data_IF_386004238344
#
_entry.id   IF_386004238344
#
_cell.length_a   1.000
_cell.length_b   1.000
_cell.length_c   1.000
_cell.angle_alpha   90.00
_cell.angle_beta   90.00
_cell.angle_gamma   90.00
#
_symmetry.space_group_name_H-M   'P 1'
#
loop_
_entity.id
_entity.type
_entity.pdbx_description
1 polymer ?
#
# COMPACT_ATOMS: atom_id res chain seq x y z
N UNK A 1 16.47 -19.49 -33.74
CA UNK A 1 16.26 -18.58 -32.79
C UNK A 1 15.46 -17.82 -33.03
N UNK A 2 14.61 -17.10 -32.67
CA UNK A 2 13.76 -16.36 -33.16
C UNK A 2 14.73 -14.57 -32.60
N UNK A 3 15.12 -14.13 -33.57
CA UNK A 3 15.28 -12.49 -32.80
C UNK A 3 14.73 -11.55 -32.05
N UNK A 4 13.18 -11.94 -31.67
CA UNK A 4 12.28 -11.27 -30.55
C UNK A 4 13.05 -11.92 -29.66
N UNK A 5 13.74 -13.24 -29.31
CA UNK A 5 14.27 -13.51 -27.76
C UNK A 5 15.42 -12.75 -27.13
N UNK A 6 16.33 -12.06 -28.11
CA UNK A 6 17.52 -11.57 -28.39
C UNK A 6 17.68 -9.93 -28.27
N UNK A 7 16.20 -9.43 -28.69
CA UNK A 7 15.52 -8.01 -28.55
C UNK A 7 15.15 -7.54 -27.18
N UNK A 8 14.38 -8.56 -26.46
CA UNK A 8 13.23 -8.79 -25.33
C UNK A 8 14.11 -8.07 -23.99
N UNK A 9 15.60 -8.73 -23.49
CA UNK A 9 15.70 -8.30 -21.89
C UNK A 9 17.24 -6.74 -22.86
N UNK A 10 17.09 -6.32 -24.17
CA UNK A 10 17.72 -4.79 -24.09
C UNK A 10 15.89 -3.91 -23.95
N UNK A 11 15.26 -4.11 -24.63
CA UNK A 11 14.05 -3.53 -24.84
C UNK A 11 13.59 -3.31 -23.16
N UNK A 12 13.45 -4.21 -22.51
CA UNK A 12 13.27 -4.39 -20.88
C UNK A 12 14.23 -3.56 -20.41
N UNK A 13 15.70 -3.65 -20.57
CA UNK A 13 16.70 -2.63 -20.04
C UNK A 13 15.93 -1.06 -20.54
N UNK A 14 15.65 -0.73 -21.89
CA UNK A 14 15.58 0.22 -21.96
C UNK A 14 13.99 0.84 -21.54
N UNK A 15 13.38 -0.21 -21.47
CA UNK A 15 12.41 -0.06 -20.45
C UNK A 15 12.19 0.24 -18.60
N UNK A 16 13.03 -0.06 -18.10
CA UNK A 16 13.35 -0.39 -16.69
C UNK A 16 14.84 0.89 -16.52
N UNK A 17 15.37 1.28 -17.34
CA UNK A 17 16.84 2.72 -17.35
C UNK A 17 15.91 3.56 -16.27
N UNK A 18 16.91 4.29 -15.79
CA UNK A 18 17.09 5.04 -14.91
C UNK A 18 16.53 6.80 -15.62
N UNK A 19 16.95 6.95 -17.09
CA UNK A 19 16.79 7.90 -18.08
C UNK A 19 15.68 7.99 -18.14
N UNK A 20 15.04 7.14 -19.14
CA UNK A 20 13.67 6.90 -19.42
C UNK A 20 12.64 6.68 -18.14
N UNK A 21 13.09 6.06 -16.83
CA UNK A 21 12.13 6.56 -15.79
C UNK A 21 11.44 7.95 -15.72
N UNK A 22 13.39 8.64 -15.51
CA UNK A 22 12.95 10.12 -15.52
C UNK A 22 11.79 10.90 -16.30
N UNK A 23 12.50 10.53 -17.58
CA UNK A 23 11.69 11.29 -18.79
C UNK A 23 10.35 10.81 -18.67
N UNK A 24 9.53 9.72 -18.29
CA UNK A 24 8.36 9.54 -18.18
C UNK A 24 7.86 9.86 -16.95
N UNK A 25 8.38 10.54 -15.90
CA UNK A 25 8.26 10.97 -14.58
C UNK A 25 8.08 12.17 -15.26
N UNK A 26 8.64 13.36 -16.16
CA UNK A 26 8.97 14.69 -16.77
C UNK A 26 7.52 14.38 -17.05
N UNK A 27 7.01 13.59 -18.43
CA UNK A 27 5.63 13.87 -19.07
C UNK A 27 4.90 14.11 -18.15
N UNK A 28 4.81 13.13 -17.22
CA UNK A 28 3.83 12.89 -16.59
C UNK A 28 3.68 14.14 -15.59
N UNK A 29 4.47 14.93 -15.08
CA UNK A 29 4.55 16.08 -14.45
C UNK A 29 3.84 16.99 -15.56
N UNK A 30 4.73 17.14 -16.71
CA UNK A 30 4.08 18.61 -17.71
C UNK A 30 2.74 18.60 -17.96
N UNK A 31 2.19 16.99 -18.09
CA UNK A 31 0.65 16.54 -18.29
C UNK A 31 -0.26 17.14 -17.33
N UNK A 32 -0.05 16.63 -15.64
CA UNK A 32 -0.33 17.14 -14.50
C UNK A 32 -0.69 18.79 -14.47
N UNK A 33 0.75 19.52 -14.61
CA UNK A 33 0.96 21.33 -14.93
C UNK A 33 -0.01 21.85 -15.58
N UNK A 34 -0.03 21.41 -17.00
CA UNK A 34 -0.50 21.39 -17.94
C UNK A 34 -2.02 21.50 -17.86
N UNK A 35 -2.43 20.71 -17.66
CA UNK A 35 -4.18 20.36 -16.53
C UNK A 35 -4.86 20.86 -15.52
N UNK A 36 -3.74 21.37 -14.71
CA UNK A 36 -4.12 22.16 -13.56
C UNK A 36 -4.37 21.37 -12.49
N UNK A 37 -3.84 19.51 -12.58
CA UNK A 37 -4.08 18.75 -11.86
C UNK A 37 -3.32 18.61 -10.33
N UNK A 38 -4.23 17.85 -9.10
CA UNK A 38 -3.27 18.04 -7.93
C UNK A 38 -2.75 16.52 -8.12
N UNK A 39 -1.51 16.68 -6.84
CA UNK A 39 -0.50 15.31 -6.65
C UNK A 39 -1.94 14.70 -5.98
N UNK A 40 -2.13 13.86 -6.75
CA UNK A 40 -3.62 12.20 -6.50
C UNK A 40 -2.33 11.11 -6.39
N UNK A 41 -2.41 10.55 -5.25
CA UNK A 41 -2.20 8.91 -4.50
C UNK A 41 -2.75 8.14 -4.71
N UNK A 42 -3.36 7.45 -5.14
CA UNK A 42 -4.00 6.62 -5.29
C UNK A 42 -3.61 5.46 -4.52
N UNK A 43 -4.06 4.76 -3.23
CA UNK A 43 -4.00 3.62 -2.30
C UNK A 43 -4.69 2.66 -2.95
N UNK A 44 -4.69 1.29 -2.32
CA UNK A 44 -5.49 -0.18 -2.66
C UNK A 44 -5.13 -0.54 -1.59
N UNK A 45 -6.23 -0.88 -1.12
CA UNK A 45 -6.39 -1.49 0.52
C UNK A 45 -7.38 -3.25 0.44
N UNK A 46 -6.69 -4.01 1.11
CA UNK A 46 -7.33 -5.32 1.46
C UNK A 46 -7.81 -4.87 2.83
N UNK A 47 -9.07 -5.71 3.32
CA UNK A 47 -9.27 -5.73 4.89
C UNK A 47 -8.48 -6.95 5.54
N UNK A 48 -8.25 -8.37 4.75
CA UNK A 48 -7.63 -9.32 5.64
C UNK A 48 -6.08 -9.18 4.80
N UNK A 49 -5.27 -8.07 4.71
CA UNK A 49 -3.84 -8.45 4.43
C UNK A 49 -3.56 -7.21 5.17
N UNK A 50 -2.15 -8.29 5.52
CA UNK A 50 -1.89 -7.63 7.24
C UNK A 50 -0.76 -6.34 6.51
N UNK A 51 -0.26 -5.94 5.50
CA UNK A 51 0.49 -4.93 4.94
C UNK A 51 -0.18 -3.44 4.41
N UNK A 52 -1.82 -4.08 4.29
CA UNK A 52 -2.25 -2.87 4.15
C UNK A 52 -2.99 -2.21 5.65
N UNK A 53 -3.07 -2.94 6.46
CA UNK A 53 -3.43 -2.37 7.57
C UNK A 53 -2.04 -2.01 8.34
N UNK A 54 -0.56 -2.07 8.25
CA UNK A 54 0.59 -1.71 8.77
C UNK A 54 0.36 -0.16 7.75
N UNK A 55 0.19 -0.07 6.99
CA UNK A 55 0.02 0.91 5.78
C UNK A 55 -0.84 2.09 6.14
N UNK A 56 -2.25 1.87 6.65
CA UNK A 56 -3.01 2.89 7.29
C UNK A 56 -2.68 3.05 8.86
N UNK A 57 -1.68 3.46 9.41
CA UNK A 57 -1.11 3.70 10.13
C UNK A 57 -0.22 4.49 9.99
N UNK A 58 0.65 4.54 8.58
CA UNK A 58 1.52 5.60 8.51
C UNK A 58 0.56 6.66 7.51
N UNK A 59 -0.10 6.15 6.80
CA UNK A 59 -0.73 7.34 6.06
C UNK A 59 -1.25 8.73 6.39
N UNK A 60 -1.10 9.37 7.76
CA UNK A 60 -1.96 9.73 8.42
C UNK A 60 -0.40 11.19 8.54
N UNK A 61 0.68 10.02 8.87
CA UNK A 61 2.05 10.98 8.64
C UNK A 61 2.33 12.18 7.51
N UNK A 62 1.80 10.43 6.79
CA UNK A 62 2.54 11.10 5.30
C UNK A 62 1.76 11.91 4.18
N UNK A 63 0.68 11.73 4.50
CA UNK A 63 -0.92 13.15 3.92
C UNK A 63 -0.55 14.44 4.72
N UNK A 64 0.02 14.30 6.07
CA UNK A 64 0.55 15.49 6.34
C UNK A 64 1.38 16.13 6.62
N UNK A 65 2.79 15.56 5.56
CA UNK A 65 3.54 15.77 5.15
C UNK A 65 3.37 16.21 3.43
N UNK A 66 2.99 16.07 2.92
CA UNK A 66 3.29 15.76 1.50
C UNK A 66 1.88 16.80 1.19
N UNK A 67 1.90 17.62 -0.02
CA UNK A 67 0.40 18.08 -0.51
C UNK A 67 0.07 17.40 -1.53
N UNK A 68 -0.69 16.30 -1.02
CA UNK A 68 -1.45 15.26 -2.36
C UNK A 68 -2.68 15.13 -1.13
N UNK A 69 -3.57 14.50 -2.86
CA UNK A 69 -4.95 14.34 -3.03
C UNK A 69 -4.93 12.87 -2.44
N UNK A 70 -5.18 11.95 -1.40
CA UNK A 70 -5.69 11.13 -1.32
C UNK A 70 -6.64 10.37 -1.88
N UNK A 71 -6.50 9.50 -2.98
CA UNK A 71 -7.62 8.31 -3.17
C UNK A 71 -7.41 7.04 -3.08
N UNK A 72 -8.51 6.46 -2.38
CA UNK A 72 -8.43 5.10 -1.76
C UNK A 72 -9.40 4.20 -2.39
N UNK A 73 -9.38 2.95 -2.50
CA UNK A 73 -9.72 2.01 -3.28
C UNK A 73 -9.78 0.67 -2.55
N UNK A 74 -11.23 -0.15 -2.20
CA UNK A 74 -11.01 -0.96 -1.02
C UNK A 74 -11.18 -2.37 -2.11
N UNK A 75 -10.38 -3.27 -2.16
CA UNK A 75 -10.57 -4.73 -2.62
C UNK A 75 -10.59 -5.74 -1.93
N UNK A 76 -11.07 -7.01 -2.32
CA UNK A 76 -11.28 -7.98 -1.72
C UNK A 76 -10.71 -9.32 -2.05
N UNK A 77 -10.01 -9.48 -3.24
CA UNK A 77 -9.57 -11.01 -3.78
C UNK A 77 -8.59 -10.56 -4.42
N UNK A 78 -7.50 -11.99 -3.93
CA UNK A 78 -6.64 -11.88 -5.13
C UNK A 78 -6.65 -13.42 -5.76
N UNK A 79 -6.70 -13.12 -7.37
CA UNK A 79 -6.80 -14.47 -7.94
C UNK A 79 -6.15 -15.63 -7.74
N UNK A 80 -6.68 -16.17 -6.92
CA UNK A 80 -5.88 -17.91 -6.29
C UNK A 80 -5.45 -18.36 -7.58
N UNK A 81 -5.49 -18.30 -8.59
CA UNK A 81 -4.95 -19.19 -10.19
C UNK A 81 -3.86 -18.69 -10.14
N UNK A 82 -3.46 -17.49 -9.65
CA UNK A 82 -1.81 -17.13 -10.13
C UNK A 82 -0.80 -17.21 -8.96
N UNK A 83 -1.68 -17.16 -7.72
CA UNK A 83 -0.38 -17.14 -6.59
C UNK A 83 -0.04 -18.64 -6.45
N UNK A 84 0.90 -19.34 -6.40
CA UNK A 84 2.03 -20.46 -5.55
C UNK A 84 1.63 -20.01 -4.26
N UNK A 85 1.09 -21.70 -3.57
CA UNK A 85 1.10 -21.89 -2.17
C UNK A 85 0.39 -20.52 -1.39
N UNK A 86 -0.90 -20.41 -1.82
CA UNK A 86 -1.07 -18.79 -1.14
C UNK A 86 -1.52 -18.92 0.39
N UNK A 87 -2.12 -20.48 0.84
CA UNK A 87 -1.97 -21.19 2.31
C UNK A 87 -0.59 -20.39 2.92
N UNK A 88 0.69 -20.30 2.71
CA UNK A 88 1.70 -20.46 3.03
C UNK A 88 2.28 -18.77 2.97
N UNK A 89 2.03 -18.42 1.48
CA UNK A 89 2.02 -17.27 1.78
C UNK A 89 1.14 -16.30 2.53
N UNK A 90 -0.23 -15.73 2.86
CA UNK A 90 -1.07 -15.60 3.39
C UNK A 90 -0.10 -15.90 5.00
N UNK A 91 0.53 -16.82 5.92
CA UNK A 91 1.10 -17.38 6.59
C UNK A 91 1.99 -16.86 6.63
N UNK A 92 3.44 -16.32 5.56
CA UNK A 92 4.71 -15.79 5.91
C UNK A 92 4.13 -14.13 5.20
N UNK A 93 3.32 -13.66 5.12
CA UNK A 93 2.80 -12.67 5.41
C UNK A 93 2.33 -12.10 6.27
N UNK A 94 1.68 -12.47 7.43
CA UNK A 94 1.44 -12.18 8.89
C UNK A 94 2.29 -12.38 9.77
N UNK A 95 3.57 -13.31 9.61
CA UNK A 95 4.84 -13.13 10.03
C UNK A 95 5.59 -12.20 10.22
N UNK A 96 5.75 -11.93 8.89
CA UNK A 96 6.75 -10.81 8.48
C UNK A 96 5.85 -9.46 8.64
N UNK A 97 4.52 -9.17 8.62
CA UNK A 97 3.86 -8.15 9.22
C UNK A 97 4.35 -7.73 10.34
N UNK A 98 4.36 -8.51 11.59
CA UNK A 98 4.78 -8.66 13.10
C UNK A 98 6.55 -7.99 12.89
N UNK A 99 7.05 -8.64 12.44
CA UNK A 99 8.35 -8.03 12.44
C UNK A 99 8.51 -6.15 11.40
N UNK A 100 7.73 -6.27 10.67
CA UNK A 100 7.77 -4.95 10.35
C UNK A 100 7.27 -3.72 11.38
N UNK A 101 5.92 -4.32 12.08
CA UNK A 101 5.62 -3.63 12.70
C UNK A 101 6.22 -3.12 13.90
N UNK A 102 6.87 -4.01 14.49
CA UNK A 102 8.38 -3.78 15.37
C UNK A 102 8.90 -3.27 14.80
N UNK A 103 9.42 -3.17 14.16
CA UNK A 103 10.91 -2.09 13.26
C UNK A 103 9.89 -0.59 13.35
N UNK A 104 8.80 -0.98 12.40
CA UNK A 104 8.28 0.84 12.44
C UNK A 104 7.30 0.64 13.63
N UNK A 105 7.68 0.76 14.89
CA UNK A 105 6.68 0.68 16.09
C UNK A 105 5.32 1.23 15.96
N UNK A 106 4.72 0.38 14.90
CA UNK A 106 3.47 0.15 14.64
C UNK A 106 2.38 -0.73 15.26
N UNK A 107 1.39 -0.53 15.27
CA UNK A 107 0.45 -1.61 16.13
C UNK A 107 -0.08 -2.66 15.14
N UNK A 108 0.45 -4.45 15.57
CA UNK A 108 -0.06 -5.11 15.06
C UNK A 108 -0.13 -6.34 16.21
N UNK A 109 -1.16 -7.36 15.79
CA UNK A 109 -0.71 -8.53 16.99
C UNK A 109 0.54 -9.34 16.96
N UNK A 110 1.02 -9.27 17.94
CA UNK A 110 1.92 -10.60 17.96
C UNK A 110 2.25 -11.82 17.46
N UNK A 111 1.10 -12.35 17.61
CA UNK A 111 0.58 -13.48 16.80
C UNK A 111 -0.84 -13.28 16.38
N UNK A 112 -0.46 -13.20 15.12
CA UNK A 112 -1.40 -12.76 13.79
C UNK A 112 -2.44 -14.37 13.27
N UNK A 113 -3.57 -14.27 13.72
CA UNK A 113 -4.10 -15.87 12.76
C UNK A 113 -4.83 -14.85 11.82
N UNK A 114 -5.05 -15.38 10.86
CA UNK A 114 -6.05 -14.95 9.74
C UNK A 114 -7.22 -14.64 10.16
N UNK A 115 -7.76 -13.42 9.89
CA UNK A 115 -9.25 -12.93 10.37
C UNK A 115 -10.52 -13.70 10.21
N UNK A 116 -11.81 -13.51 10.89
CA UNK A 116 -12.63 -14.12 10.78
C UNK A 116 -13.32 -13.62 9.22
N UNK A 117 -13.73 -14.91 8.30
CA UNK A 117 -14.62 -14.05 6.92
C UNK A 117 -15.78 -13.16 7.33
N UNK A 118 -16.49 -13.10 7.95
CA UNK A 118 -17.56 -12.72 8.40
C UNK A 118 -17.12 -11.25 8.96
N UNK A 119 -16.37 -11.46 9.63
CA UNK A 119 -15.87 -9.70 10.23
C UNK A 119 -14.96 -9.00 9.03
N UNK A 120 -14.43 -9.90 8.08
CA UNK A 120 -13.49 -9.24 6.71
C UNK A 120 -14.66 -8.71 6.05
N UNK A 121 -15.83 -9.53 5.93
CA UNK A 121 -16.96 -8.90 4.99
C UNK A 121 -16.98 -7.43 5.56
N UNK A 122 -17.67 -7.78 7.07
CA UNK A 122 -17.97 -6.55 7.72
C UNK A 122 -16.91 -5.28 7.94
N UNK A 123 -15.81 -5.51 8.17
CA UNK A 123 -14.81 -4.30 7.77
C UNK A 123 -14.46 -4.03 6.22
N UNK A 124 -14.63 -4.77 5.42
CA UNK A 124 -14.43 -4.19 4.10
C UNK A 124 -15.40 -3.60 3.39
N UNK A 125 -16.74 -4.04 3.64
CA UNK A 125 -17.84 -2.91 3.99
C UNK A 125 -18.04 -1.75 4.20
N UNK A 126 -17.43 -1.87 5.52
CA UNK A 126 -17.26 -0.39 6.19
C UNK A 126 -16.27 0.64 5.69
N UNK A 127 -15.10 -0.56 5.17
CA UNK A 127 -13.76 0.64 4.64
C UNK A 127 -14.90 1.30 3.28
N UNK A 128 -15.61 0.40 2.49
CA UNK A 128 -15.85 0.94 1.44
C UNK A 128 -17.55 2.05 1.53
N UNK A 129 -18.17 2.09 2.44
CA UNK A 129 -18.82 2.78 2.62
C UNK A 129 -18.09 4.31 2.71
N UNK A 130 -17.02 4.61 3.45
CA UNK A 130 -16.31 5.32 3.89
C UNK A 130 -15.01 5.74 3.23
N UNK A 131 -14.98 5.32 2.07
CA UNK A 131 -13.43 5.25 1.48
C UNK A 131 -13.10 6.81 0.54
N UNK A 132 -14.34 7.50 0.40
CA UNK A 132 -14.48 8.64 -0.22
C UNK A 132 -14.65 9.92 0.36
N UNK A 133 -14.79 9.40 2.17
CA UNK A 133 -14.28 10.33 3.04
C UNK A 133 -13.09 11.16 2.82
N UNK A 134 -12.99 12.71 3.24
CA UNK A 134 -11.58 13.10 3.80
C UNK A 134 -10.58 12.08 4.80
N UNK A 135 -9.55 12.19 4.61
CA UNK A 135 -8.29 11.31 4.79
C UNK A 135 -8.59 10.99 6.59
N UNK A 136 -8.75 12.59 7.11
CA UNK A 136 -8.99 13.04 8.55
C UNK A 136 -10.18 12.19 9.06
N UNK A 137 -10.94 11.81 8.22
CA UNK A 137 -12.05 10.98 8.82
C UNK A 137 -11.79 9.36 8.53
N UNK A 138 -11.48 8.72 7.05
CA UNK A 138 -11.51 7.63 6.40
C UNK A 138 -10.17 6.79 7.50
N UNK A 139 -9.49 7.78 7.72
CA UNK A 139 -8.13 6.59 7.94
C UNK A 139 -7.94 6.35 9.64
N UNK A 140 -8.21 7.24 10.58
CA UNK A 140 -8.78 6.47 11.82
C UNK A 140 -9.58 5.89 12.12
N UNK A 141 -10.43 5.99 10.86
CA UNK A 141 -11.66 4.73 10.90
C UNK A 141 -10.99 3.52 10.13
N UNK A 142 -10.11 3.52 9.34
CA UNK A 142 -9.60 2.54 9.06
C UNK A 142 -8.98 1.86 9.66
N UNK A 143 -8.23 2.23 10.17
CA UNK A 143 -7.27 1.94 11.82
C UNK A 143 -7.73 1.34 12.70
N UNK A 144 -9.09 1.47 13.22
CA UNK A 144 -9.56 1.03 14.28
C UNK A 144 -10.12 -0.37 13.69
N UNK A 145 -11.23 0.06 12.55
CA UNK A 145 -11.72 -1.26 11.96
C UNK A 145 -10.34 -2.61 11.56
N UNK A 146 -9.23 -2.32 11.65
CA UNK A 146 -8.61 -2.99 10.90
C UNK A 146 -8.12 -3.32 11.79
N UNK A 147 -7.82 -3.20 13.29
CA UNK A 147 -7.29 -3.31 14.39
C UNK A 147 -8.22 -3.93 15.40
N UNK A 148 -9.49 -3.77 15.00
CA UNK A 148 -10.26 -4.78 16.01
C UNK A 148 -10.57 -6.50 15.21
N UNK A 149 -10.58 -6.32 13.89
CA UNK A 149 -10.30 -7.35 12.94
C UNK A 149 -9.34 -8.25 13.34
N UNK A 150 -7.85 -7.19 12.88
CA UNK A 150 -6.75 -8.65 13.04
C UNK A 150 -6.73 -8.80 14.34
N UNK A 151 -7.32 -8.52 15.99
CA UNK A 151 -7.60 -9.00 17.14
C UNK A 151 -8.44 -9.98 17.14
N UNK A 152 -9.65 -10.01 16.02
CA UNK A 152 -10.47 -10.51 16.87
C UNK A 152 -11.49 -10.14 17.73
N UNK A 153 -11.58 -8.82 17.49
CA UNK A 153 -12.51 -8.01 18.90
C UNK A 153 -14.03 -7.68 17.63
N UNK A 154 -14.36 -9.14 17.55
CA UNK A 154 -16.26 -8.98 17.04
C UNK A 154 -16.48 -8.19 17.52
N UNK A 155 -17.23 -7.60 18.55
CA UNK A 155 -17.77 -6.67 19.44
C UNK A 155 -17.26 -5.21 18.89
N UNK A 156 -16.20 -5.12 19.08
CA UNK A 156 -15.48 -3.94 18.62
C UNK A 156 -15.76 -3.18 17.40
N UNK A 157 -15.69 -4.34 16.27
CA UNK A 157 -16.02 -4.08 14.93
C UNK A 157 -17.15 -3.82 14.97
N UNK A 158 -18.68 -4.54 15.59
CA UNK A 158 -20.10 -4.41 15.09
C UNK A 158 -19.99 -3.28 16.05
N UNK A 159 -19.85 -2.59 17.20
CA UNK A 159 -19.81 -1.42 17.97
C UNK A 159 -19.59 -0.32 16.80
N UNK A 160 -18.11 -0.20 15.81
CA UNK A 160 -18.12 0.44 14.95
C UNK A 160 -19.17 0.31 13.79
N UNK A 161 -19.58 -0.67 12.86
CA UNK A 161 -20.82 -0.87 12.02
C UNK A 161 -21.81 -0.27 12.78
N UNK A 162 -22.33 -0.19 13.95
CA UNK A 162 -23.31 0.08 14.31
C UNK A 162 -23.22 1.72 14.50
N UNK A 163 -21.87 2.77 14.57
CA UNK A 163 -22.05 4.32 14.79
C UNK A 163 -21.63 4.32 13.19
N UNK A 164 -20.96 3.71 12.21
CA UNK A 164 -20.31 4.16 11.25
C UNK A 164 -20.96 2.80 10.13
N UNK A 165 -22.70 3.34 9.22
CA UNK A 165 -22.84 2.20 8.44
C UNK A 165 -22.27 1.62 7.10
N UNK A 166 -22.16 0.57 7.57
CA UNK A 166 -21.36 -0.28 6.17
C UNK A 166 -22.24 -0.26 4.93
N UNK A 167 -21.49 -0.66 3.63
CA UNK A 167 -22.19 -0.79 2.64
C UNK A 167 -22.88 -1.95 2.69
N UNK A 168 -24.03 -2.07 1.89
CA UNK A 168 -24.72 -3.80 1.58
C UNK A 168 -23.96 -4.08 0.98
N UNK A 169 -24.09 -5.68 0.92
CA UNK A 169 -23.41 -6.54 0.23
C UNK A 169 -23.69 -6.51 -1.19
N UNK A 170 -24.82 -5.85 -1.91
CA UNK A 170 -24.70 -5.89 -3.02
C UNK A 170 -24.09 -4.80 -3.62
N UNK A 171 -24.45 -3.67 -3.25
CA UNK A 171 -23.74 -2.55 -3.49
C UNK A 171 -22.13 -2.66 -3.39
N UNK A 172 -21.49 -3.16 -2.37
CA UNK A 172 -20.33 -3.74 -2.15
C UNK A 172 -19.52 -4.75 -3.07
N UNK A 173 -19.93 -5.63 -3.88
CA UNK A 173 -20.05 -6.11 -4.59
C UNK A 173 -19.44 -6.06 -5.92
N UNK A 174 -20.24 -4.64 -6.54
CA UNK A 174 -20.24 -3.95 -7.57
C UNK A 174 -19.12 -2.60 -7.10
N UNK A 175 -19.01 -2.40 -6.26
CA UNK A 175 -17.91 -1.59 -5.98
C UNK A 175 -16.53 -2.57 -5.84
N UNK A 176 -16.15 -3.19 -5.03
CA UNK A 176 -15.05 -4.22 -5.40
C UNK A 176 -14.45 -4.64 -6.85
N UNK A 177 -15.56 -5.06 -7.45
CA UNK A 177 -15.45 -5.16 -9.03
C UNK A 177 -14.38 -4.31 -9.69
N UNK A 178 -15.59 -3.58 -9.71
CA UNK A 178 -14.82 -1.50 -10.35
C UNK A 178 -13.70 -1.24 -9.96
N UNK A 179 -13.26 -1.05 -8.53
CA UNK A 179 -11.87 -0.93 -7.70
C UNK A 179 -10.87 -2.12 -8.40
N UNK A 180 -11.30 -3.51 -8.66
CA UNK A 180 -10.43 -4.53 -8.95
C UNK A 180 -10.03 -4.52 -10.60
N UNK A 181 -11.12 -4.08 -11.19
CA UNK A 181 -10.80 -3.87 -12.79
C UNK A 181 -9.85 -2.32 -13.25
N UNK A 182 -10.15 -1.80 -11.78
CA UNK A 182 -8.99 -0.11 -11.96
C UNK A 182 -8.15 -0.86 -11.91
N UNK A 183 -7.78 -1.65 -10.86
CA UNK A 183 -6.25 -2.15 -10.42
C UNK A 183 -5.19 -2.89 -11.41
N UNK A 184 -6.32 -3.85 -12.40
CA UNK A 184 -5.75 -4.56 -13.26
C UNK A 184 -5.30 -3.46 -14.93
N UNK A 185 -6.32 -2.53 -14.63
CA UNK A 185 -5.95 -1.36 -16.00
C UNK A 185 -4.90 -0.62 -16.04
N UNK A 186 -4.73 -0.87 -14.47
CA UNK A 186 -3.27 0.27 -14.22
C UNK A 186 -2.13 -1.17 -13.98
N UNK A 187 -2.08 -2.31 -14.52
CA UNK A 187 -1.39 -3.25 -14.40
C UNK A 187 -0.70 -4.16 -13.19
N UNK A 188 -1.31 -3.70 -12.32
CA UNK A 188 -1.68 -4.35 -10.87
C UNK A 188 -2.37 -5.32 -10.06
N UNK A 189 -2.13 -6.16 -9.33
CA UNK A 189 -3.42 -7.22 -8.94
C UNK A 189 -2.82 -7.10 -6.78
N UNK A 190 -1.74 -6.63 -6.42
CA UNK A 190 -1.41 -6.86 -5.13
C UNK A 190 -2.55 -5.51 -4.22
N UNK A 191 -2.95 -6.09 -2.94
CA UNK A 191 -3.06 -5.06 -1.92
C UNK A 191 -1.68 -4.35 -1.42
N UNK A 192 -2.31 -3.28 -0.71
CA UNK A 192 -0.96 -2.11 0.66
C UNK A 192 -0.55 -1.61 -0.93
N UNK A 193 -0.66 -1.31 -2.15
CA UNK A 193 -0.38 -0.90 -2.84
C UNK A 193 -0.30 0.76 -3.31
N UNK A 194 0.30 1.98 -2.94
CA UNK A 194 0.34 3.16 -3.74
C UNK A 194 0.61 3.55 -5.28
N UNK A 195 -0.23 4.64 -5.74
CA UNK A 195 0.22 4.53 -7.14
C UNK A 195 -0.08 6.18 -7.41
N UNK A 196 1.18 6.93 -8.20
CA UNK A 196 1.59 7.82 -8.06
C UNK A 196 2.06 8.25 -9.56
N UNK A 197 1.87 9.15 -10.00
CA UNK A 197 2.55 9.64 -11.83
C UNK A 197 2.98 7.85 -12.62
N UNK A 198 2.66 7.20 -12.46
CA UNK A 198 2.61 6.15 -13.54
C UNK A 198 3.29 5.54 -12.73
N UNK A 199 4.08 5.40 -11.50
CA UNK A 199 4.43 4.46 -10.84
C UNK A 199 3.90 3.44 -9.84
N UNK A 200 4.01 2.90 -9.12
CA UNK A 200 4.02 1.49 -8.25
C UNK A 200 4.61 1.37 -7.29
N UNK A 201 4.40 1.80 -6.00
CA UNK A 201 4.88 1.29 -4.47
C UNK A 201 3.67 0.72 -3.54
N UNK A 202 5.04 -1.05 -3.01
CA UNK A 202 4.34 -1.49 -2.92
C UNK A 202 4.98 -1.36 -0.74
N UNK A 203 3.66 -1.34 -0.30
CA UNK A 203 3.62 -1.17 1.17
C UNK A 203 4.33 0.16 1.47
N UNK A 204 5.15 -0.23 2.76
CA UNK A 204 5.58 0.62 3.36
C UNK A 204 7.04 0.84 3.33
N UNK A 205 7.15 -0.65 2.55
CA UNK A 205 8.61 -0.47 2.12
C UNK A 205 9.45 -0.02 1.25
N UNK A 206 8.55 0.28 0.00
CA UNK A 206 8.97 1.02 -1.17
C UNK A 206 7.87 2.41 -0.46
N UNK A 207 7.67 2.93 0.54
CA UNK A 207 6.89 4.80 0.50
C UNK A 207 8.06 5.43 0.78
N UNK A 208 8.96 4.82 1.17
CA UNK A 208 10.57 6.29 1.42
C UNK A 208 11.18 6.46 -0.12
N UNK A 209 10.76 5.43 -1.14
CA UNK A 209 10.88 6.12 -2.77
C UNK A 209 9.52 6.87 -3.28
N UNK A 210 8.47 7.06 -2.47
CA UNK A 210 7.63 7.59 -2.91
C UNK A 210 7.54 9.24 -2.41
N UNK A 211 8.05 8.97 -0.86
CA UNK A 211 8.53 10.35 -0.42
C UNK A 211 9.20 10.96 -1.26
N UNK A 212 10.58 10.17 -1.68
CA UNK A 212 11.95 10.97 -2.14
C UNK A 212 11.32 11.51 -3.39
N UNK A 213 10.43 11.03 -4.13
CA UNK A 213 9.84 11.93 -5.12
C UNK A 213 8.60 13.23 -5.06
N UNK A 214 8.15 12.93 -4.10
CA UNK A 214 7.36 14.00 -4.13
C UNK A 214 8.43 14.77 -3.31
N UNK A 215 9.37 15.18 -2.66
CA UNK A 215 10.54 15.71 -1.83
C UNK A 215 11.27 16.59 -3.02
N UNK A 216 11.89 16.07 -4.00
CA UNK A 216 12.09 15.79 -5.27
C UNK A 216 11.08 17.25 -6.10
N UNK A 217 9.91 16.73 -6.34
CA UNK A 217 8.74 17.45 -6.74
C UNK A 217 8.26 18.57 -5.90
N UNK A 218 9.34 19.12 -4.67
CA UNK A 218 8.74 20.42 -3.88
C UNK A 218 7.52 20.64 -3.48
N UNK A 219 6.96 19.52 -2.90
CA UNK A 219 5.57 19.38 -2.21
C UNK A 219 5.64 18.91 -1.13
N UNK A 220 6.95 18.88 -0.23
CA UNK A 220 7.22 18.94 1.37
C UNK A 220 6.11 19.56 1.95
N UNK A 221 5.13 20.02 2.84
CA UNK A 221 4.86 20.56 3.80
C UNK A 221 5.68 20.86 4.84
N UNK A 222 6.65 20.00 5.64
CA UNK A 222 7.57 20.33 5.96
C UNK A 222 8.78 20.44 5.42
N UNK A 223 9.66 20.75 6.37
CA UNK A 223 11.23 21.29 6.24
C UNK A 223 12.18 20.38 6.55
N UNK A 224 11.78 19.05 7.22
CA UNK A 224 12.61 17.58 7.50
C UNK A 224 12.48 16.56 6.70
N UNK A 225 13.15 15.62 5.92
CA UNK A 225 12.48 14.37 5.04
C UNK A 225 11.53 13.57 5.81
N UNK A 226 10.92 12.86 5.38
CA UNK A 226 9.95 11.54 5.63
C UNK A 226 10.71 11.04 6.31
N UNK A 227 11.39 10.17 7.36
CA UNK A 227 11.70 9.38 7.72
C UNK A 227 10.62 8.33 8.48
N UNK A 228 11.04 6.54 7.83
CA UNK A 228 10.43 5.30 8.98
C UNK A 228 11.10 5.42 9.67
N UNK A 229 10.63 4.71 10.91
CA UNK A 229 11.47 4.34 12.34
C UNK A 229 12.39 3.31 11.43
N UNK A 230 13.52 3.57 11.44
CA UNK A 230 15.17 2.89 11.09
C UNK A 230 15.83 2.50 12.48
N UNK A 231 15.31 1.84 14.05
CA UNK A 231 15.83 2.17 14.66
C UNK A 231 15.67 0.11 14.86
N UNK A 232 16.93 -0.42 15.53
CA UNK A 232 17.76 -1.82 15.20
C UNK A 232 16.70 -2.43 16.24
N UNK A 233 16.02 -3.49 15.57
CA UNK A 233 15.56 -4.21 16.52
C UNK A 233 16.24 -5.00 17.79
N UNK A 234 15.86 -5.40 18.98
CA UNK A 234 15.99 -6.44 19.78
C UNK A 234 17.18 -7.25 19.64
N UNK A 235 18.38 -7.37 19.30
CA UNK A 235 18.85 -8.55 18.15
C UNK A 235 19.72 -8.33 17.35
N UNK A 236 19.78 -7.25 16.58
CA UNK A 236 19.91 -6.62 15.31
C UNK A 236 21.16 -5.72 15.93
N UNK A 237 21.79 -5.25 17.45
CA UNK A 237 23.01 -4.58 17.83
C UNK A 237 23.94 -5.28 17.12
N UNK A 238 24.80 -4.83 15.96
CA UNK A 238 26.21 -5.21 15.41
C UNK A 238 25.72 -5.79 14.21
N UNK A 239 24.90 -6.16 13.86
CA UNK A 239 24.49 -6.21 11.68
C UNK A 239 24.27 -5.56 10.81
N UNK A 240 25.53 -4.86 10.25
CA UNK A 240 26.09 -3.83 9.71
C UNK A 240 24.43 -4.02 8.43
N UNK A 241 23.72 -2.79 7.82
CA UNK A 241 22.46 -2.93 7.23
C UNK A 241 22.54 -3.38 5.67
N UNK A 242 24.18 -3.05 5.69
CA UNK A 242 24.52 -3.60 3.98
C UNK A 242 25.31 -5.28 3.66
N UNK A 243 25.06 -6.33 4.69
CA UNK A 243 25.52 -7.42 5.51
C UNK A 243 24.30 -8.43 4.05
N UNK A 244 22.95 -8.07 4.35
CA UNK A 244 22.54 -8.78 3.80
C UNK A 244 21.34 -8.05 2.25
N UNK A 245 22.20 -6.98 1.59
CA UNK A 245 21.95 -6.44 0.31
C UNK A 245 22.59 -7.12 -0.56
N UNK A 246 21.53 -8.05 -1.11
CA UNK A 246 21.90 -8.98 -2.61
C UNK A 246 22.82 -7.97 -3.63
N UNK A 247 22.46 -7.18 -3.64
CA UNK A 247 22.00 -5.46 -4.48
C UNK A 247 22.65 -4.08 -4.04
N UNK A 248 24.46 -3.88 -4.48
CA UNK A 248 24.64 -2.46 -4.08
C UNK A 248 23.22 -1.10 -4.48
N UNK A 249 23.24 -0.45 -3.39
CA UNK A 249 22.36 0.85 -4.03
C UNK A 249 22.99 1.30 -5.80
N UNK A 250 24.27 1.04 -6.13
CA UNK A 250 24.67 1.22 -7.45
C UNK A 250 24.67 0.34 -8.45
N UNK A 251 24.18 -0.98 -7.88
CA UNK A 251 23.66 -2.05 -9.34
C UNK A 251 22.00 -1.77 -9.84
N UNK A 252 21.31 -0.95 -9.47
CA UNK A 252 20.70 -0.25 -10.12
C UNK A 252 20.31 0.32 -10.99
#
# INVERSE_FOLDING_TARGET
MPLAKLLQPRLASLLTSPRTRKSLRQLQETKRRLGAQPHVVSVWLRADDPYSYLLVQILPRFVAHFDVVLQVHIINRHEEATTPAPVELAAYARRDAVLLARRQALDFPDQAAAPDITDTDLATRLLLAHAKQPPAIFLPLARQALAALWRGYHKKLSTLASRFLPMTAATAAVQLESNLQRLQALGHYQPAMLHYGGEWYWGIDRLPYLAERLQELGIARMAHDFVLNDAPLPGEKGLVPHQFLISEPADL
#
